data_IF_193183962413
#
_entry.id   IF_193183962413
#
_cell.length_a   1.000
_cell.length_b   1.000
_cell.length_c   1.000
_cell.angle_alpha   90.00
_cell.angle_beta   90.00
_cell.angle_gamma   90.00
#
_symmetry.space_group_name_H-M   'P 1'
#
loop_
_entity.id
_entity.type
_entity.pdbx_description
1 polymer ?
#
# COMPACT_ATOMS: atom_id res chain seq x y z
N UNK A 1 -9.46 5.68 53.35
CA UNK A 1 -8.00 6.00 52.65
C UNK A 1 -8.27 4.91 50.84
N UNK A 2 -8.84 5.71 50.31
CA UNK A 2 -9.13 5.33 48.46
C UNK A 2 -7.55 5.02 47.78
N UNK A 3 -7.41 3.80 47.84
CA UNK A 3 -6.20 3.61 46.91
C UNK A 3 -6.59 3.50 45.54
N UNK A 4 -6.32 4.78 45.12
CA UNK A 4 -6.35 4.64 43.47
C UNK A 4 -5.63 3.72 42.70
N UNK A 5 -5.75 2.66 42.00
CA UNK A 5 -5.36 1.53 41.37
C UNK A 5 -5.34 2.69 40.18
N UNK A 6 -4.23 3.20 39.67
CA UNK A 6 -3.95 3.87 38.58
C UNK A 6 -3.67 2.22 37.36
N UNK A 7 -4.49 1.70 36.65
CA UNK A 7 -4.43 1.12 35.86
C UNK A 7 -3.43 1.61 34.90
N UNK A 8 -2.13 1.03 34.98
CA UNK A 8 -0.75 1.40 33.98
C UNK A 8 -1.09 0.28 32.96
N UNK A 9 -1.45 1.42 31.32
CA UNK A 9 -1.67 0.82 30.55
C UNK A 9 -0.08 0.70 30.16
N UNK A 10 0.39 -0.59 29.20
CA UNK A 10 1.86 -0.39 28.83
C UNK A 10 1.35 0.30 27.82
N UNK A 11 3.09 0.90 27.38
CA UNK A 11 3.30 2.27 26.18
C UNK A 11 3.06 1.12 25.40
N UNK A 12 2.31 0.89 24.13
CA UNK A 12 2.19 0.33 22.94
C UNK A 12 1.20 -0.71 22.54
N UNK A 13 -0.08 -0.43 23.51
CA UNK A 13 -1.22 -0.52 23.13
C UNK A 13 -2.00 0.72 22.75
N UNK A 14 -2.28 0.77 21.54
CA UNK A 14 -3.10 2.03 21.26
C UNK A 14 -4.08 1.26 21.52
N UNK A 15 -4.99 2.30 22.41
CA UNK A 15 -6.82 1.99 22.88
C UNK A 15 -7.62 2.00 21.07
N UNK A 16 -7.54 0.65 21.05
CA UNK A 16 -8.78 0.15 19.70
C UNK A 16 -9.95 0.85 19.89
N UNK A 17 -10.19 1.98 19.12
CA UNK A 17 -11.09 2.50 19.32
C UNK A 17 -12.61 1.72 18.33
N UNK A 18 -13.53 1.44 18.96
CA UNK A 18 -14.39 0.14 18.18
C UNK A 18 -14.70 1.03 16.95
N UNK A 19 -14.96 0.41 15.86
CA UNK A 19 -15.20 0.11 14.05
C UNK A 19 -16.85 0.43 14.37
N UNK A 20 -17.02 1.86 13.70
CA UNK A 20 -19.01 2.23 13.93
C UNK A 20 -18.91 1.27 12.37
N UNK A 21 -20.16 0.81 11.79
CA UNK A 21 -21.20 0.43 10.94
C UNK A 21 -20.37 1.45 9.71
N UNK A 22 -20.35 2.79 10.03
CA UNK A 22 -20.58 3.95 9.11
C UNK A 22 -19.05 3.24 8.64
N UNK A 23 -18.03 3.27 9.53
CA UNK A 23 -16.58 3.26 9.42
C UNK A 23 -16.70 2.09 8.56
N UNK A 24 -17.11 0.87 8.72
CA UNK A 24 -16.77 -0.37 8.35
C UNK A 24 -17.35 -0.13 6.81
N UNK A 25 -18.41 0.43 6.27
CA UNK A 25 -18.77 1.01 4.85
C UNK A 25 -17.75 2.40 4.03
N UNK A 26 -17.85 2.62 4.93
CA UNK A 26 -16.45 3.68 4.84
C UNK A 26 -15.12 3.17 4.09
N UNK A 27 -14.52 1.87 5.33
CA UNK A 27 -13.15 1.46 4.98
C UNK A 27 -13.17 0.64 3.78
N UNK A 28 -14.76 -0.15 3.52
CA UNK A 28 -14.68 -1.14 2.60
C UNK A 28 -14.71 -0.57 1.04
N UNK A 29 -14.97 1.06 1.08
CA UNK A 29 -15.15 2.14 0.05
C UNK A 29 -13.82 2.13 -0.21
N UNK A 30 -13.26 2.62 0.43
CA UNK A 30 -11.68 2.93 0.76
C UNK A 30 -10.85 2.04 -0.14
N UNK A 31 -11.08 0.79 0.35
CA UNK A 31 -10.39 -0.28 0.39
C UNK A 31 -10.20 -0.77 -1.36
N UNK A 32 -11.90 -0.65 -1.88
CA UNK A 32 -11.95 -0.93 -3.06
C UNK A 32 -10.97 -0.31 -4.15
N UNK A 33 -11.12 1.17 -3.53
CA UNK A 33 -10.73 2.38 -4.71
C UNK A 33 -8.70 2.03 -4.69
N UNK A 34 -8.48 1.64 -3.48
CA UNK A 34 -6.65 1.17 -3.38
C UNK A 34 -6.36 0.00 -3.78
N UNK A 35 -7.23 -1.03 -4.05
CA UNK A 35 -7.32 -2.21 -4.57
C UNK A 35 -6.98 -1.63 -6.25
N UNK A 36 -7.60 -0.94 -6.74
CA UNK A 36 -8.17 -0.38 -8.19
C UNK A 36 -6.86 0.67 -8.49
N UNK A 37 -6.40 1.74 -7.59
CA UNK A 37 -4.96 2.38 -7.50
C UNK A 37 -4.13 0.95 -7.95
N UNK A 38 -4.08 0.40 -7.08
CA UNK A 38 -2.75 -0.61 -6.90
C UNK A 38 -2.76 -1.38 -8.18
N UNK A 39 -3.67 -2.13 -8.77
CA UNK A 39 -3.61 -2.29 -10.20
C UNK A 39 -3.24 -2.01 -11.40
N UNK A 40 -4.29 -0.28 -11.01
CA UNK A 40 -3.55 0.29 -12.49
C UNK A 40 -2.22 0.91 -12.05
N UNK A 41 -1.50 1.01 -11.13
CA UNK A 41 -0.20 1.35 -10.49
C UNK A 41 0.72 0.30 -11.34
N UNK A 42 0.24 -1.19 -10.98
CA UNK A 42 1.40 -2.22 -11.69
C UNK A 42 1.26 -2.20 -12.81
N UNK A 43 0.06 -2.24 -13.84
CA UNK A 43 -0.27 -2.09 -14.87
C UNK A 43 0.65 -0.81 -15.64
N UNK A 44 0.68 0.44 -15.06
CA UNK A 44 1.43 1.46 -15.40
C UNK A 44 2.67 1.05 -15.61
N UNK A 45 3.29 0.77 -14.08
CA UNK A 45 4.82 -0.18 -13.85
C UNK A 45 5.61 -0.70 -14.88
N UNK A 46 4.84 -2.21 -15.43
CA UNK A 46 4.90 -2.68 -16.78
C UNK A 46 5.07 -1.83 -18.17
N UNK A 47 3.75 -1.37 -17.54
CA UNK A 47 4.31 -0.56 -19.83
C UNK A 47 5.86 0.49 -19.29
N UNK A 48 5.58 1.30 -18.54
CA UNK A 48 7.04 2.02 -18.33
C UNK A 48 8.01 1.40 -18.22
N UNK A 49 8.45 -0.06 -17.99
CA UNK A 49 9.23 -0.76 -18.16
C UNK A 49 9.53 -1.16 -19.65
N UNK A 50 8.46 -1.64 -20.03
CA UNK A 50 8.58 -2.13 -21.64
C UNK A 50 8.45 -0.43 -22.69
N UNK A 51 7.47 -0.02 -22.47
CA UNK A 51 8.03 1.56 -23.21
C UNK A 51 9.33 1.60 -23.25
N UNK A 52 10.24 1.32 -22.77
CA UNK A 52 11.84 1.88 -22.78
C UNK A 52 12.71 1.01 -23.16
N UNK A 53 11.83 -0.17 -23.83
CA UNK A 53 12.71 -1.51 -24.65
C UNK A 53 13.11 -2.65 -23.89
N UNK A 54 12.85 -2.72 -22.59
CA UNK A 54 13.62 -3.66 -21.76
C UNK A 54 12.58 -4.74 -21.44
N UNK A 55 12.58 -5.57 -21.13
CA UNK A 55 11.98 -6.94 -20.68
C UNK A 55 11.54 -6.65 -19.08
N UNK A 56 10.39 -6.84 -18.55
CA UNK A 56 10.20 -6.84 -16.86
C UNK A 56 11.22 -7.82 -16.25
N UNK A 57 11.46 -8.99 -16.71
CA UNK A 57 12.73 -9.86 -16.42
C UNK A 57 13.52 -9.17 -16.21
N UNK A 58 13.87 -8.65 -16.88
CA UNK A 58 15.51 -8.27 -17.36
C UNK A 58 15.55 -6.43 -16.56
N UNK A 59 14.67 -5.82 -16.70
CA UNK A 59 14.64 -4.84 -14.93
C UNK A 59 14.54 -5.25 -14.00
N UNK A 60 13.90 -6.77 -13.48
CA UNK A 60 13.80 -7.11 -12.04
C UNK A 60 15.66 -8.01 -11.72
N UNK A 61 15.97 -8.16 -13.28
CA UNK A 61 17.41 -8.72 -12.79
C UNK A 61 18.74 -7.87 -12.15
N UNK A 62 18.56 -6.67 -13.50
CA UNK A 62 19.24 -5.38 -13.21
C UNK A 62 18.62 -4.63 -11.81
N UNK A 63 17.97 -4.60 -11.12
CA UNK A 63 17.67 -4.21 -10.13
C UNK A 63 18.12 -5.08 -9.15
N UNK A 64 17.77 -6.35 -9.03
CA UNK A 64 18.37 -7.07 -7.88
C UNK A 64 20.20 -7.15 -8.25
N UNK A 65 20.79 -7.17 -9.20
CA UNK A 65 22.21 -6.83 -9.23
C UNK A 65 22.28 -5.66 -8.12
N UNK A 66 22.01 -4.53 -8.96
CA UNK A 66 22.03 -3.47 -7.93
C UNK A 66 21.94 -3.24 -6.24
N UNK A 67 21.06 -4.38 -5.87
CA UNK A 67 20.72 -4.65 -4.72
C UNK A 67 21.54 -5.50 -4.09
N UNK A 68 22.43 -6.42 -4.84
CA UNK A 68 22.96 -7.30 -4.21
C UNK A 68 24.51 -7.06 -4.83
N UNK A 69 25.77 -6.90 -4.65
CA UNK A 69 26.79 -6.58 -5.27
C UNK A 69 27.50 -7.76 -5.65
N UNK A 70 26.66 -9.23 -4.95
CA UNK A 70 27.51 -10.15 -5.68
C UNK A 70 26.98 -10.77 -7.19
N UNK A 71 25.88 -10.21 -7.29
CA UNK A 71 25.08 -10.56 -8.48
C UNK A 71 25.16 -9.14 -9.57
N UNK A 72 25.92 -9.68 -10.53
CA UNK A 72 26.31 -9.17 -11.64
C UNK A 72 25.71 -9.31 -12.86
N UNK A 73 24.35 -8.33 -13.20
CA UNK A 73 23.77 -8.49 -14.25
C UNK A 73 24.27 -8.15 -16.11
N UNK A 74 25.20 -8.28 -16.01
CA UNK A 74 26.06 -7.96 -16.80
C UNK A 74 25.74 -7.32 -18.12
N UNK A 75 25.42 -5.82 -17.52
CA UNK A 75 24.30 -4.70 -18.26
C UNK A 75 24.97 -4.03 -19.22
N UNK A 76 24.44 -3.68 -20.79
CA UNK A 76 24.85 -2.74 -21.49
C UNK A 76 24.83 -1.30 -20.91
N UNK A 77 25.60 -0.31 -21.39
CA UNK A 77 25.55 1.12 -21.12
C UNK A 77 23.72 1.69 -21.82
N UNK A 78 23.32 0.58 -22.51
CA UNK A 78 22.14 1.01 -23.53
C UNK A 78 21.08 0.15 -22.01
N UNK A 79 21.48 -1.04 -21.39
CA UNK A 79 20.50 -1.35 -20.79
C UNK A 79 20.63 -0.58 -19.60
N UNK A 80 20.97 0.23 -19.22
CA UNK A 80 21.11 0.75 -18.12
C UNK A 80 20.77 2.26 -18.03
N UNK A 81 20.47 2.53 -19.52
CA UNK A 81 19.88 3.60 -19.27
C UNK A 81 18.48 3.85 -19.79
N UNK A 82 18.22 2.63 -20.16
CA UNK A 82 16.51 2.37 -20.01
C UNK A 82 15.90 1.70 -18.56
N UNK A 83 17.27 1.21 -18.02
CA UNK A 83 16.90 0.81 -16.42
C UNK A 83 16.53 1.88 -15.96
N UNK A 84 17.48 3.08 -16.11
CA UNK A 84 17.36 4.34 -15.35
C UNK A 84 16.33 5.28 -15.49
N UNK A 85 15.86 5.25 -17.02
CA UNK A 85 14.23 6.00 -17.36
C UNK A 85 13.23 5.16 -16.65
N UNK A 86 13.00 3.65 -16.81
CA UNK A 86 11.71 2.73 -16.54
C UNK A 86 11.87 3.41 -15.20
N UNK A 87 13.34 3.07 -14.32
CA UNK A 87 12.91 3.41 -12.75
C UNK A 87 12.70 4.90 -12.06
N UNK A 88 12.89 5.90 -12.69
CA UNK A 88 12.45 7.16 -12.68
C UNK A 88 10.90 7.13 -12.96
N UNK A 89 10.39 6.72 -14.42
CA UNK A 89 9.06 6.79 -13.85
C UNK A 89 8.38 6.09 -13.36
N UNK A 90 8.91 4.84 -12.85
CA UNK A 90 7.89 3.80 -11.82
C UNK A 90 8.24 4.50 -10.40
N UNK A 91 8.61 5.44 -10.09
CA UNK A 91 9.08 6.32 -8.76
C UNK A 91 7.95 7.62 -9.03
N UNK A 92 8.06 7.91 -9.91
CA UNK A 92 6.65 8.88 -10.69
C UNK A 92 5.22 8.38 -10.34
N UNK A 93 5.21 6.97 -10.83
CA UNK A 93 3.99 6.60 -10.72
C UNK A 93 3.37 6.57 -9.28
N UNK A 94 4.52 5.43 -7.98
CA UNK A 94 4.29 5.35 -7.31
C UNK A 94 4.03 6.22 -6.09
N UNK A 95 4.51 7.31 -6.35
CA UNK A 95 4.45 8.98 -6.02
C UNK A 95 2.62 9.48 -5.98
N UNK A 96 2.17 9.12 -7.49
CA UNK A 96 0.97 9.64 -7.91
C UNK A 96 0.24 8.55 -7.17
N UNK A 97 0.53 7.41 -7.34
CA UNK A 97 -0.89 6.35 -6.32
C UNK A 97 -0.59 6.59 -5.55
N UNK A 98 0.67 6.85 -4.21
CA UNK A 98 0.70 7.40 -3.06
C UNK A 98 -0.59 8.36 -2.65
N UNK A 99 -0.36 9.53 -3.19
CA UNK A 99 -1.37 10.86 -3.55
C UNK A 99 -2.87 9.85 -3.57
N UNK A 100 -2.92 9.52 -5.20
CA UNK A 100 -4.11 9.12 -5.37
C UNK A 100 -5.00 8.25 -4.10
N UNK A 101 -4.34 6.86 -3.70
CA UNK A 101 -5.11 6.74 -2.79
C UNK A 101 -5.34 6.99 -1.15
N UNK A 102 -4.48 8.33 -0.37
CA UNK A 102 -4.58 9.27 0.25
C UNK A 102 -6.07 9.96 -0.33
N UNK A 103 -6.17 10.69 -1.58
CA UNK A 103 -7.46 10.93 -1.73
C UNK A 103 -8.53 10.53 -2.01
N UNK A 104 -8.61 9.01 -2.20
CA UNK A 104 -9.76 7.73 -2.21
C UNK A 104 -10.10 7.70 -0.88
N UNK A 105 -8.77 7.88 0.01
CA UNK A 105 -9.15 7.77 1.24
C UNK A 105 -10.18 8.32 2.15
N UNK A 106 -10.01 9.62 1.86
CA UNK A 106 -10.46 11.15 2.47
C UNK A 106 -11.81 11.01 1.58
N UNK A 107 -11.84 11.10 0.85
CA UNK A 107 -13.43 10.93 -0.45
C UNK A 107 -14.08 10.06 -0.04
N UNK A 108 -13.46 8.88 0.63
CA UNK A 108 -14.58 7.75 1.39
C UNK A 108 -14.94 8.25 2.88
N UNK A 109 -14.24 9.39 3.37
CA UNK A 109 -14.89 9.55 4.66
C UNK A 109 -14.08 9.24 6.02
N UNK A 110 -12.78 9.09 5.71
CA UNK A 110 -11.73 8.56 6.17
C UNK A 110 -10.70 9.25 6.39
N UNK A 111 -9.68 9.61 7.64
CA UNK A 111 -8.33 10.04 7.61
C UNK A 111 -7.46 8.74 7.30
N UNK A 112 -6.27 9.44 6.57
CA UNK A 112 -5.33 8.05 6.53
C UNK A 112 -4.89 7.19 7.70
N UNK A 113 -4.95 8.02 8.68
CA UNK A 113 -4.58 7.53 10.36
C UNK A 113 -5.69 6.64 10.24
N UNK A 114 -6.93 6.85 10.39
CA UNK A 114 -8.73 5.71 10.88
C UNK A 114 -7.86 5.11 10.09
N UNK A 115 -7.73 4.94 8.65
CA UNK A 115 -7.89 3.94 7.96
C UNK A 115 -6.88 2.93 8.19
N UNK A 116 -5.61 3.40 8.69
CA UNK A 116 -4.29 2.53 8.85
C UNK A 116 -4.62 1.93 10.22
N UNK A 117 -5.78 2.41 11.05
CA UNK A 117 -6.03 1.36 12.63
C UNK A 117 -7.16 0.57 12.08
N UNK A 118 -8.25 0.83 11.50
CA UNK A 118 -9.01 -0.27 10.96
C UNK A 118 -8.56 -1.28 10.11
N UNK A 119 -7.40 -1.08 9.14
CA UNK A 119 -6.53 -2.07 8.81
C UNK A 119 -5.71 -3.13 9.62
N UNK A 120 -5.47 -2.33 10.75
CA UNK A 120 -4.54 -3.24 11.82
C UNK A 120 -5.73 -4.19 12.52
N UNK A 121 -6.80 -3.10 13.43
CA UNK A 121 -7.84 -3.89 13.43
C UNK A 121 -8.21 -5.51 12.95
N UNK A 122 -8.60 -5.46 11.38
CA UNK A 122 -9.26 -6.14 10.58
C UNK A 122 -7.93 -7.33 10.73
N UNK A 123 -6.63 -7.21 10.65
CA UNK A 123 -5.85 -8.29 10.90
C UNK A 123 -6.07 -8.89 11.91
N UNK A 124 -6.55 -8.95 13.20
CA UNK A 124 -6.94 -9.55 14.44
C UNK A 124 -8.10 -10.16 14.80
N UNK A 125 -8.80 -9.80 14.13
CA UNK A 125 -10.92 -9.58 14.17
C UNK A 125 -11.81 -10.29 12.96
N UNK A 126 -11.96 -11.47 13.31
CA UNK A 126 -12.67 -12.36 12.07
C UNK A 126 -14.03 -11.71 11.92
N UNK A 127 -14.77 -10.91 13.32
CA UNK A 127 -16.17 -10.48 12.79
C UNK A 127 -15.88 -9.61 12.01
N UNK A 128 -14.71 -8.06 12.24
CA UNK A 128 -14.73 -6.94 11.59
C UNK A 128 -14.26 -7.57 10.20
N UNK A 129 -13.42 -8.80 9.92
CA UNK A 129 -13.28 -9.08 8.74
C UNK A 129 -14.30 -9.36 7.90
N UNK A 130 -15.37 -10.36 8.27
CA UNK A 130 -16.84 -10.80 7.81
C UNK A 130 -17.53 -9.33 7.50
N UNK A 131 -17.91 -8.26 8.18
CA UNK A 131 -18.37 -7.71 8.13
C UNK A 131 -18.13 -6.55 6.61
N UNK A 132 -16.78 -6.10 6.36
CA UNK A 132 -16.14 -5.78 5.78
C UNK A 132 -16.67 -6.60 4.06
N UNK A 133 -16.08 -7.82 4.43
CA UNK A 133 -16.53 -9.08 3.27
C UNK A 133 -17.77 -8.53 2.51
N UNK A 134 -18.98 -8.70 3.61
CA UNK A 134 -20.14 -8.50 3.28
C UNK A 134 -20.52 -7.38 2.58
N UNK A 135 -19.68 -6.04 3.03
CA UNK A 135 -19.47 -4.86 2.19
C UNK A 135 -19.01 -4.68 0.98
N UNK A 136 -18.13 -5.06 0.74
CA UNK A 136 -17.53 -5.33 -0.55
C UNK A 136 -18.16 -5.96 -1.76
N UNK A 137 -19.45 -7.51 -1.65
CA UNK A 137 -20.24 -7.80 -2.28
C UNK A 137 -21.17 -7.37 -2.32
N UNK A 138 -21.55 -6.14 -2.07
CA UNK A 138 -23.08 -5.31 -2.23
C UNK A 138 -22.84 -4.65 -3.66
#
# INVERSE_FOLDING_TARGET
IMAYSQQFQPPGQTQQTPVSDEEIQQFATAMNSVQTANQQAQQEMVKAVTDEGIEVSRYNEIYQAQQNPDKDASSSEEEMKQFRSASQEIQKIQQETQEQIEEDIREAGLTLQRYQEIATQVQGDTDLQEKIKEQMQQ
#
